data_IF_916969208096
#
_entry.id   IF_916969208096
#
_cell.length_a   1.000
_cell.length_b   1.000
_cell.length_c   1.000
_cell.angle_alpha   90.00
_cell.angle_beta   90.00
_cell.angle_gamma   90.00
#
_symmetry.space_group_name_H-M   'P 1'
#
loop_
_entity.id
_entity.type
_entity.pdbx_description
1 polymer ?
#
# COMPACT_ATOMS: atom_id res chain seq x y z
N UNK A 1 42.97 -51.02 -17.80
CA UNK A 1 42.80 -49.69 -16.64
C UNK A 1 41.53 -49.36 -16.79
N UNK A 2 41.26 -49.46 -15.21
CA UNK A 2 39.48 -48.94 -15.36
C UNK A 2 39.64 -47.64 -14.11
N UNK A 3 39.46 -46.55 -14.56
CA UNK A 3 39.72 -45.38 -13.92
C UNK A 3 38.79 -45.51 -12.04
N UNK A 4 39.76 -45.56 -11.22
CA UNK A 4 38.54 -45.29 -10.02
C UNK A 4 38.21 -43.97 -9.93
N UNK A 5 37.18 -43.21 -10.50
CA UNK A 5 36.74 -42.22 -9.25
C UNK A 5 36.38 -42.30 -7.86
N UNK A 6 37.47 -42.03 -7.24
CA UNK A 6 37.20 -41.87 -6.16
C UNK A 6 36.57 -40.40 -5.34
N UNK A 7 35.18 -40.48 -5.12
CA UNK A 7 34.09 -39.06 -4.30
C UNK A 7 34.92 -38.88 -3.58
N UNK A 8 36.04 -37.87 -3.42
CA UNK A 8 36.01 -37.43 -1.86
C UNK A 8 35.03 -36.85 -1.13
N UNK A 9 33.88 -36.94 -0.70
CA UNK A 9 33.29 -36.44 0.56
C UNK A 9 33.75 -36.31 1.37
N UNK A 10 33.59 -35.34 2.30
CA UNK A 10 34.41 -35.21 3.89
C UNK A 10 33.33 -35.75 4.17
N UNK A 11 33.75 -37.18 4.90
CA UNK A 11 32.81 -37.99 6.04
C UNK A 11 32.55 -37.07 6.91
N UNK A 12 31.28 -36.41 7.44
CA UNK A 12 30.88 -35.28 8.73
C UNK A 12 31.00 -37.10 10.08
N UNK A 13 31.28 -36.83 10.78
CA UNK A 13 32.01 -37.53 12.02
C UNK A 13 30.72 -38.41 12.75
N UNK A 14 30.27 -39.04 12.34
CA UNK A 14 29.63 -40.07 13.51
C UNK A 14 28.37 -39.51 14.81
N UNK A 15 29.99 -38.97 15.53
CA UNK A 15 29.98 -38.52 16.58
C UNK A 15 28.78 -36.82 16.62
N UNK A 16 29.45 -36.63 15.66
CA UNK A 16 28.73 -35.13 15.79
C UNK A 16 27.03 -34.96 15.26
N UNK A 17 26.84 -36.30 14.17
CA UNK A 17 25.84 -36.15 13.30
C UNK A 17 25.12 -36.49 14.99
N UNK A 18 24.94 -37.25 15.79
CA UNK A 18 24.81 -38.02 16.77
C UNK A 18 24.38 -36.33 18.20
N UNK A 19 24.82 -35.52 17.73
CA UNK A 19 24.83 -34.60 19.04
C UNK A 19 24.00 -33.54 18.24
N UNK A 20 23.58 -33.64 17.19
CA UNK A 20 22.78 -32.33 16.75
C UNK A 20 21.33 -32.85 16.03
N UNK A 21 20.35 -33.67 16.51
CA UNK A 21 19.20 -34.15 16.16
C UNK A 21 18.34 -33.63 15.12
N UNK A 22 18.56 -32.71 14.50
CA UNK A 22 18.20 -31.68 13.48
C UNK A 22 18.38 -32.05 12.38
N UNK A 23 20.13 -32.46 11.93
CA UNK A 23 20.91 -32.65 11.45
C UNK A 23 21.37 -34.21 10.68
N UNK A 24 21.07 -34.69 12.21
CA UNK A 24 20.84 -36.34 11.79
C UNK A 24 19.09 -36.64 10.80
N UNK A 25 18.18 -36.17 11.15
CA UNK A 25 16.87 -36.17 10.95
C UNK A 25 17.22 -36.11 9.26
N UNK A 26 17.86 -34.83 8.76
CA UNK A 26 17.89 -34.13 7.30
C UNK A 26 18.92 -34.62 6.81
N UNK A 27 19.89 -35.85 7.39
CA UNK A 27 21.00 -36.45 6.74
C UNK A 27 20.18 -37.83 6.14
N UNK A 28 19.57 -38.22 7.31
CA UNK A 28 18.61 -39.27 7.13
C UNK A 28 17.62 -39.09 5.99
N UNK A 29 17.03 -38.23 6.07
CA UNK A 29 16.13 -37.99 4.97
C UNK A 29 17.16 -37.71 3.72
N UNK A 30 17.53 -36.94 3.12
CA UNK A 30 18.32 -37.08 2.45
C UNK A 30 18.94 -38.23 1.60
N UNK A 31 19.28 -39.05 2.49
CA UNK A 31 20.09 -40.13 1.80
C UNK A 31 18.84 -41.51 1.33
N UNK A 32 17.14 -41.19 1.81
CA UNK A 32 16.76 -41.16 1.45
C UNK A 32 15.52 -41.21 0.21
N UNK A 33 15.69 -39.89 -0.06
CA UNK A 33 15.43 -39.18 -1.35
C UNK A 33 16.15 -39.30 -2.48
N UNK A 34 17.86 -39.78 -2.42
CA UNK A 34 18.90 -40.27 -2.90
C UNK A 34 18.54 -41.44 -3.68
N UNK A 35 17.66 -42.18 -3.00
CA UNK A 35 17.34 -43.85 -3.74
C UNK A 35 16.43 -43.44 -4.91
N UNK A 36 15.10 -42.39 -4.55
CA UNK A 36 13.84 -43.02 -5.37
C UNK A 36 14.10 -41.70 -6.59
N UNK A 37 13.99 -42.53 -7.86
CA UNK A 37 13.53 -41.78 -9.18
C UNK A 37 14.73 -40.49 -9.30
N UNK A 38 15.35 -40.99 -10.64
CA UNK A 38 16.83 -40.02 -10.91
C UNK A 38 15.64 -38.43 -12.07
N UNK A 39 14.15 -38.74 -11.62
CA UNK A 39 13.36 -37.76 -12.05
C UNK A 39 12.97 -36.18 -11.38
N UNK A 40 13.39 -36.67 -9.91
CA UNK A 40 12.76 -35.41 -9.17
C UNK A 40 14.35 -34.47 -8.89
N UNK A 41 15.35 -35.05 -9.94
CA UNK A 41 16.68 -33.78 -9.34
C UNK A 41 16.01 -32.96 -9.02
N UNK A 42 15.13 -31.81 -9.77
CA UNK A 42 14.78 -30.04 -9.54
C UNK A 42 13.89 -29.91 -8.66
N UNK A 43 13.17 -31.39 -7.70
CA UNK A 43 12.15 -30.42 -6.85
C UNK A 43 12.40 -30.15 -5.31
N UNK A 44 13.91 -30.84 -5.17
CA UNK A 44 14.91 -30.90 -4.13
C UNK A 44 16.19 -29.99 -4.04
N UNK A 45 16.55 -29.24 -5.27
CA UNK A 45 17.38 -29.05 -5.64
C UNK A 45 18.24 -27.32 -4.49
N UNK A 46 17.06 -26.94 -3.86
CA UNK A 46 17.37 -26.06 -2.52
C UNK A 46 18.04 -26.46 -0.95
N UNK A 47 17.07 -28.16 -0.70
CA UNK A 47 17.84 -28.49 0.13
C UNK A 47 19.09 -29.33 -0.01
N UNK A 48 18.95 -30.11 -1.23
CA UNK A 48 20.16 -30.41 -1.59
C UNK A 48 21.75 -29.78 -1.61
N UNK A 49 21.13 -28.62 -2.13
CA UNK A 49 22.79 -27.21 -1.74
C UNK A 49 22.68 -26.69 -0.19
N UNK A 50 21.89 -27.02 0.56
CA UNK A 50 21.74 -26.49 1.73
C UNK A 50 22.39 -27.35 2.58
N UNK A 51 22.01 -28.92 2.20
CA UNK A 51 22.88 -29.80 3.05
C UNK A 51 24.29 -29.67 2.81
N UNK A 52 24.56 -29.86 1.18
CA UNK A 52 25.95 -29.59 0.31
C UNK A 52 26.90 -28.29 0.97
N UNK A 53 26.18 -27.30 1.41
CA UNK A 53 26.87 -25.98 2.07
C UNK A 53 27.01 -26.57 3.78
N UNK A 54 25.98 -27.26 4.59
CA UNK A 54 26.43 -27.09 6.18
C UNK A 54 27.78 -28.41 5.90
N UNK A 55 27.66 -29.50 5.20
CA UNK A 55 29.07 -30.92 5.12
C UNK A 55 30.07 -29.83 4.60
N UNK A 56 30.08 -29.04 3.68
CA UNK A 56 31.30 -28.09 2.95
C UNK A 56 31.82 -27.14 4.37
N UNK A 57 30.95 -26.28 4.79
CA UNK A 57 31.21 -25.46 5.72
C UNK A 57 32.08 -26.13 7.19
N UNK A 58 31.51 -28.05 7.55
CA UNK A 58 31.71 -28.15 9.12
C UNK A 58 33.29 -28.81 8.54
N UNK A 59 33.50 -28.82 7.38
CA UNK A 59 34.91 -29.12 7.45
C UNK A 59 35.99 -27.61 7.68
N UNK A 60 35.65 -26.87 7.90
CA UNK A 60 36.22 -25.33 7.69
C UNK A 60 36.23 -25.06 8.70
N UNK A 61 37.10 -23.78 9.71
CA UNK A 61 37.43 -22.95 10.30
C UNK A 61 36.27 -22.18 10.47
N UNK A 62 35.62 -21.76 11.90
CA UNK A 62 34.71 -21.01 11.60
C UNK A 62 34.58 -19.45 11.93
N UNK A 63 35.77 -18.95 11.28
CA UNK A 63 36.22 -17.68 10.97
C UNK A 63 35.70 -17.62 9.31
N UNK A 64 35.49 -18.35 8.59
CA UNK A 64 35.47 -18.13 6.73
C UNK A 64 34.32 -18.77 6.39
N UNK A 65 33.22 -19.01 6.54
CA UNK A 65 32.67 -20.08 6.16
C UNK A 65 31.64 -19.35 5.10
N UNK A 66 31.83 -19.84 3.76
CA UNK A 66 31.41 -19.49 2.47
C UNK A 66 29.73 -19.77 2.33
N UNK A 67 28.82 -18.55 1.90
CA UNK A 67 27.24 -18.54 2.04
C UNK A 67 26.84 -18.40 0.16
N UNK A 68 26.13 -19.23 -0.34
CA UNK A 68 26.07 -18.51 -1.76
C UNK A 68 24.72 -17.50 -1.53
N UNK A 69 24.39 -17.21 -2.76
CA UNK A 69 23.70 -15.89 -2.45
C UNK A 69 22.26 -16.96 -2.15
N UNK A 70 21.65 -18.18 -2.44
CA UNK A 70 20.61 -18.49 -2.42
C UNK A 70 20.27 -19.15 -0.62
N UNK A 71 21.35 -19.25 0.00
CA UNK A 71 21.55 -19.23 1.15
C UNK A 71 21.37 -17.95 2.08
N UNK A 72 22.52 -16.98 1.69
CA UNK A 72 22.33 -15.58 2.32
C UNK A 72 20.50 -15.48 1.76
N UNK A 73 20.12 -15.00 0.83
CA UNK A 73 18.57 -14.73 0.66
C UNK A 73 17.42 -15.63 1.47
N UNK A 74 17.91 -17.02 1.66
CA UNK A 74 16.98 -18.06 2.82
C UNK A 74 17.11 -17.46 3.76
N UNK A 75 18.75 -17.24 4.26
CA UNK A 75 18.73 -16.70 5.82
C UNK A 75 17.64 -14.94 5.89
N UNK A 76 18.15 -13.61 5.20
CA UNK A 76 17.36 -13.12 5.53
C UNK A 76 15.91 -13.47 5.37
N UNK A 77 15.42 -13.96 4.66
CA UNK A 77 13.67 -14.15 4.32
C UNK A 77 13.37 -15.12 5.56
N UNK A 78 14.24 -15.81 6.06
CA UNK A 78 14.02 -16.69 7.93
C UNK A 78 14.19 -15.33 9.00
N UNK A 79 15.08 -14.40 9.07
CA UNK A 79 15.29 -13.81 9.88
C UNK A 79 14.55 -12.69 9.91
N UNK A 80 13.38 -12.10 9.21
CA UNK A 80 12.46 -11.35 8.48
C UNK A 80 11.15 -12.16 8.56
N UNK A 81 11.05 -12.99 8.53
CA UNK A 81 9.54 -13.68 8.83
C UNK A 81 9.56 -14.51 9.99
N UNK A 82 10.45 -15.28 10.26
CA UNK A 82 10.46 -15.81 11.65
C UNK A 82 11.18 -15.59 12.66
N UNK A 83 11.64 -13.91 12.89
CA UNK A 83 12.42 -13.41 13.64
C UNK A 83 13.61 -14.22 14.36
N UNK A 84 14.42 -13.03 14.79
CA UNK A 84 15.80 -13.69 15.27
C UNK A 84 15.52 -14.83 16.53
N UNK A 85 14.87 -15.23 17.00
CA UNK A 85 14.97 -16.14 17.90
C UNK A 85 14.98 -17.61 17.31
N UNK A 86 13.51 -17.45 16.18
CA UNK A 86 13.70 -18.79 15.19
C UNK A 86 14.86 -19.01 14.61
N UNK A 87 15.22 -17.78 13.60
CA UNK A 87 16.99 -18.16 12.91
C UNK A 87 18.11 -18.31 13.84
N UNK A 88 18.09 -18.06 15.19
CA UNK A 88 19.28 -18.03 16.31
C UNK A 88 19.24 -19.64 16.72
N UNK A 89 17.89 -20.21 16.49
CA UNK A 89 17.69 -21.64 17.17
C UNK A 89 17.79 -22.27 15.75
N UNK A 90 17.87 -22.14 14.36
CA UNK A 90 18.05 -23.07 13.56
C UNK A 90 19.50 -23.10 13.31
N UNK A 91 20.36 -21.84 13.73
CA UNK A 91 21.59 -21.44 13.38
C UNK A 91 22.55 -22.40 14.24
N UNK A 92 22.12 -22.07 15.52
CA UNK A 92 22.92 -23.26 16.67
C UNK A 92 22.19 -25.01 16.01
N UNK A 93 21.13 -25.11 15.75
CA UNK A 93 21.00 -26.83 15.67
C UNK A 93 21.57 -26.68 14.69
N UNK A 94 21.84 -26.29 13.75
CA UNK A 94 22.19 -26.57 12.11
C UNK A 94 23.69 -25.62 12.22
N UNK A 95 24.81 -25.80 12.37
CA UNK A 95 25.87 -25.32 12.52
C UNK A 95 26.65 -25.32 11.25
N UNK A 96 27.29 -24.39 10.53
CA UNK A 96 27.65 -24.36 9.32
C UNK A 96 26.49 -23.81 8.66
N UNK A 97 25.48 -23.77 8.79
CA UNK A 97 24.17 -24.09 8.01
C UNK A 97 23.93 -22.43 7.13
N UNK A 98 24.09 -21.40 8.21
CA UNK A 98 23.42 -20.15 8.08
C UNK A 98 24.48 -18.77 8.57
N UNK A 99 24.50 -17.99 7.89
CA UNK A 99 25.24 -16.91 8.63
C UNK A 99 25.00 -16.57 9.75
N UNK A 100 26.34 -15.64 10.66
CA UNK A 100 26.09 -15.18 11.52
C UNK A 100 25.29 -13.76 12.12
N UNK A 101 25.06 -13.56 13.10
CA UNK A 101 24.35 -12.01 12.87
C UNK A 101 25.06 -10.26 12.30
N UNK A 102 26.17 -11.13 12.51
CA UNK A 102 26.83 -9.63 12.35
C UNK A 102 27.24 -9.69 10.67
N UNK A 103 27.32 -11.04 9.96
CA UNK A 103 27.13 -11.28 8.48
C UNK A 103 25.62 -10.69 7.72
N UNK A 104 24.86 -11.07 8.50
CA UNK A 104 23.18 -10.78 8.16
C UNK A 104 22.99 -9.19 7.93
N UNK A 105 23.75 -8.72 9.53
CA UNK A 105 23.31 -7.02 9.71
C UNK A 105 24.36 -6.48 8.45
N UNK A 106 25.68 -6.72 8.21
CA UNK A 106 26.22 -6.62 6.73
C UNK A 106 25.29 -6.65 5.81
N UNK A 107 24.75 -8.23 5.50
CA UNK A 107 23.55 -8.24 4.39
C UNK A 107 22.96 -7.22 4.18
N UNK A 108 22.45 -7.08 5.53
CA UNK A 108 21.20 -5.97 5.47
C UNK A 108 21.53 -4.18 4.87
N UNK A 109 22.66 -4.09 5.41
CA UNK A 109 23.46 -3.05 5.71
C UNK A 109 23.73 -2.69 4.13
N UNK A 110 24.16 -3.46 3.53
CA UNK A 110 24.77 -3.81 2.02
C UNK A 110 23.40 -3.60 0.77
N UNK A 111 22.21 -3.92 1.58
CA UNK A 111 21.10 -3.96 0.07
C UNK A 111 20.47 -2.36 0.44
N UNK A 112 20.81 -1.62 -0.58
CA UNK A 112 20.63 -0.12 -1.06
C UNK A 112 19.20 0.31 -1.24
N UNK A 113 18.61 -0.90 0.16
CA UNK A 113 17.21 0.15 1.04
C UNK A 113 17.20 0.61 2.20
N UNK A 114 18.02 1.21 2.30
CA UNK A 114 17.72 2.30 3.44
C UNK A 114 17.07 3.11 3.28
N UNK A 115 16.46 3.20 4.20
CA UNK A 115 15.14 4.81 3.78
C UNK A 115 15.73 5.56 4.81
N UNK A 116 15.57 7.10 4.32
CA UNK A 116 15.77 8.44 4.67
C UNK A 116 14.29 9.11 4.90
N UNK A 117 14.41 9.49 6.40
CA UNK A 117 13.49 10.42 6.89
C UNK A 117 13.13 11.32 5.68
N UNK A 118 12.08 11.58 5.36
CA UNK A 118 11.08 12.54 4.29
C UNK A 118 11.90 12.39 3.16
N UNK A 119 12.64 11.55 2.56
CA UNK A 119 13.04 11.02 1.53
C UNK A 119 11.87 10.37 0.46
N UNK A 120 11.95 11.21 -0.85
CA UNK A 120 10.53 10.53 -2.06
C UNK A 120 11.68 9.48 -2.63
N UNK A 121 11.02 8.16 -2.45
CA UNK A 121 11.58 7.35 -3.82
C UNK A 121 11.25 6.78 -4.48
N UNK A 122 11.39 7.61 -5.22
CA UNK A 122 10.45 7.64 -7.31
C UNK A 122 11.56 6.60 -7.82
N UNK A 123 12.72 7.00 -8.06
CA UNK A 123 13.57 6.20 -8.65
C UNK A 123 13.54 4.35 -8.67
N UNK A 124 12.99 3.98 -7.38
CA UNK A 124 13.60 2.89 -6.34
C UNK A 124 11.97 2.40 -6.75
N UNK A 125 10.73 3.52 -7.04
CA UNK A 125 9.31 3.06 -7.60
C UNK A 125 9.53 2.81 -9.24
N UNK A 126 9.86 3.23 -9.62
CA UNK A 126 10.28 3.34 -11.19
C UNK A 126 10.71 1.88 -11.36
N UNK A 127 11.62 1.43 -10.96
CA UNK A 127 12.46 0.51 -10.75
C UNK A 127 11.60 -0.85 -10.77
N UNK A 128 10.68 -1.07 -9.08
CA UNK A 128 10.06 -1.67 -8.95
C UNK A 128 8.72 -2.26 -10.04
N UNK A 129 8.19 -0.63 -10.10
CA UNK A 129 7.04 -0.61 -11.72
C UNK A 129 7.72 -1.43 -12.92
N UNK A 130 8.62 -1.15 -13.18
CA UNK A 130 9.41 -2.02 -14.72
C UNK A 130 9.61 -3.73 -14.58
N UNK A 131 10.29 -3.79 -12.75
CA UNK A 131 10.20 -5.12 -12.25
C UNK A 131 8.81 -6.06 -12.61
N UNK A 132 7.90 -5.75 -12.35
CA UNK A 132 6.70 -6.20 -12.70
C UNK A 132 6.07 -5.88 -13.72
N UNK A 133 6.43 -5.26 -14.77
CA UNK A 133 5.87 -4.73 -15.85
C UNK A 133 4.16 -3.87 -15.91
N UNK A 134 4.03 -2.81 -15.07
CA UNK A 134 3.00 -2.45 -14.52
C UNK A 134 3.05 -0.89 -14.98
N UNK A 135 1.73 -0.20 -14.90
CA UNK A 135 1.82 1.13 -15.15
C UNK A 135 0.84 1.91 -14.37
N UNK A 136 -0.13 1.26 -13.73
CA UNK A 136 -1.43 1.88 -13.11
C UNK A 136 -0.67 1.46 -11.68
N UNK A 137 -0.99 2.67 -10.84
CA UNK A 137 -0.71 2.78 -9.27
C UNK A 137 -2.48 3.73 -8.23
N UNK A 138 -2.10 3.04 -6.91
CA UNK A 138 -3.38 3.90 -6.26
C UNK A 138 -2.18 4.15 -5.23
N UNK A 139 -2.28 5.87 -4.83
CA UNK A 139 -1.65 6.22 -3.98
C UNK A 139 -2.85 6.00 -2.68
N UNK A 140 -2.01 5.99 -1.25
CA UNK A 140 -2.37 6.05 -0.17
C UNK A 140 -1.21 6.65 0.96
N UNK A 141 -2.16 7.45 1.70
CA UNK A 141 -1.37 8.12 2.71
C UNK A 141 -2.13 8.38 4.18
N UNK A 142 -1.46 7.52 5.45
CA UNK A 142 -1.89 7.48 6.06
C UNK A 142 -1.07 8.15 7.58
N UNK A 143 -1.24 8.12 8.76
CA UNK A 143 -0.18 8.71 9.73
C UNK A 143 -0.89 7.63 11.20
N UNK A 144 0.31 7.35 11.32
CA UNK A 144 0.20 5.84 13.00
C UNK A 144 0.94 6.67 13.71
N UNK A 145 0.41 6.95 15.23
CA UNK A 145 1.64 6.65 16.32
C UNK A 145 2.78 6.10 16.36
N UNK A 146 3.54 6.71 16.77
CA UNK A 146 4.80 6.19 17.31
C UNK A 146 5.53 6.76 18.55
N UNK A 147 6.58 6.20 19.28
CA UNK A 147 7.32 6.06 20.40
C UNK A 147 8.21 7.31 20.11
N UNK A 148 8.01 8.47 20.86
CA UNK A 148 8.65 9.57 20.43
C UNK A 148 10.16 9.50 20.83
N UNK A 149 11.10 9.34 20.22
CA UNK A 149 12.47 9.14 20.32
C UNK A 149 12.91 9.98 19.09
N UNK A 150 14.11 10.76 19.69
CA UNK A 150 15.65 11.32 18.62
C UNK A 150 16.51 10.87 18.64
N UNK A 151 16.84 10.36 17.41
CA UNK A 151 18.36 9.48 16.38
C UNK A 151 18.84 10.24 16.05
N UNK A 152 20.05 10.12 16.05
CA UNK A 152 21.16 10.72 15.05
C UNK A 152 21.71 9.92 13.92
N UNK A 153 21.84 10.34 12.63
CA UNK A 153 21.93 9.46 11.77
C UNK A 153 23.18 10.14 11.63
N UNK A 154 24.19 9.88 11.64
CA UNK A 154 26.14 10.05 11.29
C UNK A 154 25.90 10.04 10.04
N UNK A 155 25.31 9.52 8.98
CA UNK A 155 25.86 9.24 7.69
C UNK A 155 25.24 10.67 7.23
N UNK A 156 24.22 11.04 7.38
CA UNK A 156 23.60 12.42 6.88
C UNK A 156 24.03 13.75 8.15
N UNK A 157 24.16 13.19 9.18
CA UNK A 157 25.04 14.28 9.99
C UNK A 157 23.60 15.25 10.60
N UNK A 158 22.28 14.15 10.59
CA UNK A 158 20.77 14.04 10.81
C UNK A 158 20.32 14.12 12.10
N UNK A 159 19.75 14.82 12.55
CA UNK A 159 18.83 14.34 14.26
C UNK A 159 17.36 13.60 13.31
N UNK A 160 17.18 12.59 13.99
CA UNK A 160 15.58 12.02 13.02
C UNK A 160 14.46 12.00 14.06
N UNK A 161 13.30 12.32 13.85
CA UNK A 161 12.03 12.16 14.96
C UNK A 161 11.58 13.33 15.45
N UNK A 162 12.15 14.47 15.01
CA UNK A 162 11.20 16.08 15.00
C UNK A 162 10.35 15.94 13.65
N UNK A 163 9.21 16.71 14.38
CA UNK A 163 7.79 16.84 12.69
C UNK A 163 9.03 17.32 12.11
N UNK A 164 9.10 16.81 10.59
CA UNK A 164 9.32 17.57 9.92
C UNK A 164 9.05 18.23 8.87
N UNK A 165 9.15 19.59 8.60
CA UNK A 165 8.70 20.76 8.35
C UNK A 165 7.95 20.83 6.32
N UNK A 166 6.92 20.92 6.25
CA UNK A 166 6.62 20.86 4.59
C UNK A 166 6.91 22.47 4.36
N UNK A 167 7.60 22.03 2.67
CA UNK A 167 7.66 22.84 1.89
C UNK A 167 6.50 22.71 0.75
N UNK A 168 5.49 23.58 0.76
CA UNK A 168 4.65 23.54 -0.26
C UNK A 168 3.94 22.16 -0.31
N UNK A 169 3.87 21.45 1.24
CA UNK A 169 3.08 20.09 1.81
C UNK A 169 4.07 19.16 1.41
N UNK A 170 5.29 19.45 0.61
CA UNK A 170 6.81 18.06 0.74
C UNK A 170 7.66 18.57 1.96
N UNK A 171 7.73 17.59 2.71
CA UNK A 171 8.64 17.72 3.78
C UNK A 171 10.24 17.84 3.37
N UNK A 172 10.72 18.53 4.51
CA UNK A 172 11.88 18.98 3.65
C UNK A 172 13.55 17.77 4.06
N UNK A 173 13.96 17.16 3.00
CA UNK A 173 15.17 15.91 3.48
C UNK A 173 15.94 16.67 4.37
N UNK A 174 16.10 15.91 4.95
CA UNK A 174 17.36 16.30 6.40
C UNK A 174 17.48 17.74 6.43
N UNK A 175 16.43 18.09 6.77
CA UNK A 175 16.22 19.60 7.64
C UNK A 175 16.88 20.02 8.98
N UNK A 176 16.95 18.70 10.01
CA UNK A 176 17.99 18.72 11.46
C UNK A 176 18.87 18.72 10.66
N UNK A 177 20.14 19.12 10.05
CA UNK A 177 21.47 18.76 9.97
C UNK A 177 21.86 20.07 10.71
N UNK A 178 22.92 19.59 11.42
CA UNK A 178 23.66 20.83 12.01
C UNK A 178 24.66 20.41 12.40
N UNK A 179 26.20 21.15 12.45
CA UNK A 179 27.34 20.85 13.58
C UNK A 179 27.65 21.76 14.74
N UNK A 180 25.95 22.84 14.93
CA UNK A 180 26.47 23.67 15.98
C UNK A 180 25.51 22.86 17.42
N UNK A 181 26.19 22.89 18.37
CA UNK A 181 25.85 22.33 19.80
C UNK A 181 24.62 23.12 20.03
N UNK A 182 24.63 24.60 19.74
CA UNK A 182 23.84 25.61 20.10
C UNK A 182 22.34 25.41 19.48
N UNK A 183 22.35 25.55 18.11
CA UNK A 183 21.78 25.09 17.16
C UNK A 183 20.66 23.63 17.78
N UNK A 184 21.30 22.86 18.29
CA UNK A 184 21.09 21.19 18.49
C UNK A 184 20.38 21.69 19.92
N UNK A 185 20.78 22.41 20.94
CA UNK A 185 20.48 22.58 21.85
C UNK A 185 19.10 23.20 22.20
N UNK A 186 18.81 24.35 21.03
CA UNK A 186 17.84 25.22 20.79
C UNK A 186 16.54 24.07 20.40
N UNK A 187 17.08 23.37 19.41
CA UNK A 187 16.23 22.63 18.46
C UNK A 187 15.49 21.68 19.40
N UNK A 188 16.17 20.87 20.50
CA UNK A 188 15.86 20.09 21.35
C UNK A 188 14.77 20.65 22.75
N UNK A 189 15.04 22.11 23.35
CA UNK A 189 14.12 22.96 24.08
C UNK A 189 13.37 23.38 23.25
N UNK A 190 13.05 23.54 21.97
CA UNK A 190 11.90 24.15 21.57
C UNK A 190 10.92 23.52 20.65
N UNK A 191 11.19 22.30 20.35
CA UNK A 191 10.56 21.35 19.57
C UNK A 191 9.89 20.27 19.98
N UNK A 192 9.00 19.86 20.11
CA UNK A 192 8.15 18.54 20.43
C UNK A 192 8.92 17.86 19.42
N UNK A 193 8.98 16.38 20.09
CA UNK A 193 9.13 15.23 19.32
C UNK A 193 7.99 14.54 18.94
N UNK A 194 8.17 14.49 17.63
CA UNK A 194 7.17 13.71 16.56
C UNK A 194 6.40 12.75 17.40
N UNK A 195 5.29 12.62 17.72
CA UNK A 195 4.55 11.53 17.94
C UNK A 195 3.90 10.83 16.98
N UNK A 196 3.77 11.18 15.32
CA UNK A 196 3.15 11.02 14.34
C UNK A 196 4.03 10.43 13.19
N UNK A 197 4.03 9.54 12.46
CA UNK A 197 4.59 9.10 11.28
C UNK A 197 3.66 8.87 10.54
N UNK A 198 4.01 10.20 9.18
CA UNK A 198 3.05 9.85 8.39
C UNK A 198 3.82 8.68 7.05
N UNK A 199 3.13 8.30 6.23
CA UNK A 199 3.32 7.04 5.77
C UNK A 199 2.63 7.82 4.35
N UNK A 200 3.50 7.24 3.34
CA UNK A 200 2.94 6.99 1.83
C UNK A 200 3.63 5.97 1.41
N UNK A 201 2.12 5.33 0.64
CA UNK A 201 2.44 3.54 0.27
C UNK A 201 1.89 4.02 -1.48
N UNK A 202 2.91 3.25 -2.09
CA UNK A 202 2.12 3.45 -3.72
C UNK A 202 1.87 2.23 -3.86
N UNK A 203 0.48 1.56 -4.00
CA UNK A 203 -0.30 0.14 -4.57
C UNK A 203 0.13 0.21 -6.13
N UNK A 204 0.82 -1.16 -6.60
CA UNK A 204 0.52 -1.10 -8.23
C UNK A 204 -0.85 -1.81 -8.49
N UNK A 205 -1.51 -1.04 -9.35
CA UNK A 205 -2.93 -2.27 -9.80
C UNK A 205 -2.67 -3.18 -11.04
N UNK A 206 -3.06 -4.11 -10.59
CA UNK A 206 -3.08 -5.32 -11.54
C UNK A 206 -3.39 -5.45 -12.87
N UNK A 207 -2.53 -5.56 -13.82
CA UNK A 207 -3.53 -5.37 -15.04
C UNK A 207 -4.06 -7.18 -15.90
N UNK A 208 -5.10 -7.53 -16.21
CA UNK A 208 -6.11 -8.77 -16.34
C UNK A 208 -4.97 -10.26 -16.80
N UNK A 209 -3.78 -9.01 -17.12
CA UNK A 209 -2.18 -10.48 -17.78
C UNK A 209 -1.70 -10.58 -17.20
N UNK A 210 -1.50 -10.68 -15.83
CA UNK A 210 -0.80 -10.53 -14.79
C UNK A 210 -1.09 -11.35 -13.69
N UNK A 211 -0.51 -12.76 -13.68
CA UNK A 211 -0.65 -13.76 -12.49
C UNK A 211 -0.16 -13.36 -11.16
N UNK A 212 1.09 -12.15 -11.00
CA UNK A 212 1.66 -11.93 -9.87
C UNK A 212 0.66 -10.22 -9.08
N UNK A 213 0.72 -10.41 -8.30
CA UNK A 213 0.03 -9.50 -7.76
C UNK A 213 1.21 -8.50 -7.00
N UNK A 214 1.42 -6.95 -7.63
CA UNK A 214 2.80 -6.60 -6.94
C UNK A 214 2.86 -6.42 -5.63
N UNK A 215 3.49 -5.90 -4.76
CA UNK A 215 3.37 -5.61 -3.50
C UNK A 215 3.48 -4.22 -3.29
N UNK A 216 2.81 -3.78 -2.54
CA UNK A 216 2.73 -1.74 -2.00
C UNK A 216 4.21 -1.80 -1.92
N UNK A 217 4.29 -0.08 -2.74
CA UNK A 217 5.44 -0.01 -2.71
C UNK A 217 5.60 1.70 -1.01
N UNK A 218 6.92 1.50 -0.59
CA UNK A 218 6.81 2.22 0.66
C UNK A 218 7.70 3.52 0.21
N UNK A 219 7.22 4.55 -0.23
CA UNK A 219 7.23 5.55 -1.02
C UNK A 219 7.99 6.89 -0.35
N UNK A 220 7.47 7.53 0.87
CA UNK A 220 7.96 7.88 1.95
C UNK A 220 7.43 8.01 3.35
N UNK A 221 8.54 7.98 4.28
CA UNK A 221 7.71 8.15 5.91
C UNK A 221 8.73 9.47 6.68
N UNK A 222 8.17 10.09 7.38
CA UNK A 222 8.53 10.85 7.89
C UNK A 222 7.83 11.71 9.17
N UNK A 223 8.03 12.19 10.29
CA UNK A 223 7.87 13.18 11.55
C UNK A 223 6.65 13.84 11.18
N UNK A 224 5.45 13.81 11.74
CA UNK A 224 4.60 15.05 11.65
C UNK A 224 3.73 15.73 12.70
N UNK A 225 3.32 16.67 13.26
CA UNK A 225 2.27 17.34 14.26
C UNK A 225 1.39 17.60 14.00
N UNK A 226 1.02 16.82 13.19
CA UNK A 226 -0.83 17.24 12.76
C UNK A 226 -0.94 18.34 12.37
N UNK A 227 -0.46 19.63 12.10
CA UNK A 227 -0.69 20.66 11.93
C UNK A 227 -0.97 20.57 9.93
N UNK A 228 -0.27 20.34 9.57
CA UNK A 228 -0.59 20.24 8.22
C UNK A 228 -1.95 20.08 7.72
N UNK A 229 -2.28 21.22 6.29
CA UNK A 229 -3.26 21.88 6.09
C UNK A 229 -4.08 20.40 4.74
N UNK A 230 -5.07 21.00 4.11
CA UNK A 230 -5.60 19.98 3.40
C UNK A 230 -5.16 20.42 1.77
N UNK A 231 -4.49 21.77 2.23
CA UNK A 231 -3.78 22.61 0.64
C UNK A 231 -2.24 22.06 1.06
N UNK A 232 -1.63 21.65 1.47
CA UNK A 232 -0.52 21.07 1.99
C UNK A 232 -0.55 19.73 1.73
N UNK A 233 -1.68 18.88 2.00
CA UNK A 233 -2.08 17.59 1.61
C UNK A 233 -1.82 17.37 -0.44
N UNK A 234 -2.93 18.35 -0.56
CA UNK A 234 -3.26 18.24 -2.22
C UNK A 234 -1.83 18.99 -2.89
N UNK A 235 -1.25 19.56 -2.41
CA UNK A 235 0.05 19.95 -3.06
C UNK A 235 1.42 18.89 -3.05
N UNK A 236 1.20 18.07 -1.94
CA UNK A 236 2.26 17.03 -2.30
C UNK A 236 1.19 15.70 -2.80
N UNK A 237 0.01 15.74 -2.96
CA UNK A 237 -0.44 14.31 -3.95
C UNK A 237 0.08 15.28 -5.23
N UNK A 238 -0.08 16.66 -5.66
CA UNK A 238 0.10 16.90 -6.97
C UNK A 238 1.49 16.82 -7.44
N UNK A 239 2.38 17.44 -5.86
CA UNK A 239 4.05 16.46 -6.14
C UNK A 239 4.44 14.69 -6.92
N UNK A 240 3.73 13.92 -5.64
CA UNK A 240 3.72 12.81 -5.94
C UNK A 240 3.04 12.44 -7.36
N UNK A 241 2.19 12.83 -7.76
CA UNK A 241 1.46 12.72 -9.23
C UNK A 241 2.13 12.86 -10.11
N UNK A 242 2.68 14.03 -10.14
CA UNK A 242 3.55 14.62 -11.41
C UNK A 242 5.15 14.14 -12.05
N UNK A 243 5.49 13.31 -10.04
CA UNK A 243 6.82 12.78 -9.78
C UNK A 243 6.59 11.32 -11.08
N UNK A 244 5.24 10.73 -10.30
CA UNK A 244 5.20 8.99 -11.10
C UNK A 244 4.61 9.81 -12.27
N UNK A 245 4.35 10.79 -12.80
CA UNK A 245 4.13 11.17 -13.99
C UNK A 245 4.94 10.93 -15.28
N UNK A 246 5.86 11.68 -14.70
CA UNK A 246 7.61 11.58 -15.51
C UNK A 246 7.80 10.67 -15.90
N UNK A 247 7.72 9.41 -14.67
CA UNK A 247 8.49 8.47 -14.55
C UNK A 247 7.09 6.68 -15.28
N UNK A 248 6.33 7.45 -16.44
CA UNK A 248 5.52 6.86 -16.76
C UNK A 248 4.63 6.07 -15.55
N UNK A 249 4.34 5.99 -14.70
CA UNK A 249 3.88 5.84 -13.59
C UNK A 249 2.25 6.77 -13.43
N UNK A 250 1.12 6.13 -13.98
CA UNK A 250 -0.14 6.83 -13.90
C UNK A 250 -1.11 6.47 -12.57
N UNK A 251 -0.65 7.67 -11.44
CA UNK A 251 -1.63 7.76 -9.91
C UNK A 251 -3.02 7.68 -10.09
N UNK A 252 -4.12 6.41 -10.38
CA UNK A 252 -5.48 6.49 -10.34
C UNK A 252 -6.15 7.49 -9.43
N UNK A 253 -5.52 7.31 -8.34
CA UNK A 253 -6.40 8.06 -7.05
C UNK A 253 -5.80 7.78 -5.77
N UNK A 254 -5.37 8.44 -4.91
CA UNK A 254 -5.10 8.60 -3.56
C UNK A 254 -6.58 8.41 -2.54
N UNK A 255 -6.13 7.49 -1.48
CA UNK A 255 -7.02 7.12 -0.32
C UNK A 255 -5.88 7.54 0.97
N UNK A 256 -7.06 7.65 2.00
CA UNK A 256 -6.24 7.99 2.83
C UNK A 256 -7.46 7.77 3.92
N UNK A 257 -7.18 8.18 5.62
CA UNK A 257 -8.15 8.27 6.75
C UNK A 257 -8.91 9.49 6.71
N UNK A 258 -10.35 9.25 6.93
CA UNK A 258 -11.39 10.27 7.42
C UNK A 258 -11.45 11.48 8.22
N UNK A 259 -10.07 11.84 8.44
CA UNK A 259 -9.97 12.98 9.13
C UNK A 259 -10.44 14.09 7.87
N UNK A 260 -10.49 15.09 8.68
CA UNK A 260 -11.43 16.48 7.53
C UNK A 260 -10.34 17.15 7.51
N UNK A 261 -9.31 17.02 7.13
CA UNK A 261 -7.84 17.61 6.48
C UNK A 261 -7.88 16.69 5.04
N UNK A 262 -8.13 15.76 5.13
CA UNK A 262 -7.76 14.65 4.64
C UNK A 262 -8.91 14.59 3.29
N UNK A 263 -10.59 14.60 4.50
CA UNK A 263 -11.83 14.83 3.77
C UNK A 263 -11.82 15.73 2.82
N UNK A 264 -11.37 16.74 2.98
CA UNK A 264 -10.97 18.27 2.03
C UNK A 264 -10.45 18.60 1.08
N UNK A 265 -9.52 17.49 1.37
CA UNK A 265 -8.71 17.27 0.03
C UNK A 265 -8.71 16.96 -0.87
N UNK A 266 -9.44 15.29 -0.40
CA UNK A 266 -9.84 14.92 -1.64
C UNK A 266 -11.32 15.14 -2.46
N UNK A 267 -12.07 16.47 -1.39
CA UNK A 267 -13.30 17.12 -1.87
C UNK A 267 -12.47 18.33 -2.94
N UNK A 268 -11.58 19.11 -2.59
CA UNK A 268 -10.86 19.53 -3.88
C UNK A 268 -10.00 18.59 -4.95
N UNK A 269 -9.80 17.83 -4.81
CA UNK A 269 -9.45 17.17 -6.16
C UNK A 269 -9.73 16.13 -6.56
N UNK A 270 -11.17 15.97 -6.32
CA UNK A 270 -12.55 15.34 -7.45
C UNK A 270 -13.06 16.91 -7.13
N UNK A 271 -13.87 16.74 -8.70
CA UNK A 271 -15.02 18.17 -8.83
C UNK A 271 -16.38 17.24 -8.22
N UNK A 272 -16.57 17.73 -7.28
CA UNK A 272 -18.20 17.36 -6.53
C UNK A 272 -19.05 17.42 -7.79
N UNK A 273 -19.12 18.60 -8.04
CA UNK A 273 -20.21 18.84 -9.44
C UNK A 273 -20.06 17.88 -10.68
N UNK A 274 -19.16 17.50 -10.86
CA UNK A 274 -18.95 16.82 -11.96
C UNK A 274 -19.50 15.29 -11.84
N UNK A 275 -18.61 14.86 -10.32
CA UNK A 275 -19.04 13.35 -9.58
C UNK A 275 -20.56 13.12 -9.74
N UNK A 276 -21.58 14.54 -9.34
CA UNK A 276 -22.88 14.56 -9.14
C UNK A 276 -23.40 14.51 -10.44
N UNK A 277 -23.07 15.15 -11.46
CA UNK A 277 -23.65 15.37 -12.65
C UNK A 277 -22.67 13.71 -13.44
N UNK A 278 -22.26 13.52 -13.46
CA UNK A 278 -21.59 11.71 -14.09
C UNK A 278 -22.50 10.90 -12.89
N UNK A 279 -23.50 10.89 -12.22
CA UNK A 279 -24.06 9.57 -11.06
C UNK A 279 -25.51 10.13 -11.69
N UNK A 280 -25.98 11.55 -12.11
CA UNK A 280 -26.98 12.08 -12.89
C UNK A 280 -26.87 11.19 -13.88
N UNK A 281 -26.09 11.50 -14.38
CA UNK A 281 -26.03 10.59 -16.42
C UNK A 281 -25.93 9.35 -16.07
N UNK A 282 -25.35 8.25 -15.64
CA UNK A 282 -25.46 7.10 -14.89
C UNK A 282 -27.03 6.89 -15.11
N UNK A 283 -27.50 7.08 -14.28
CA UNK A 283 -29.31 6.89 -14.61
C UNK A 283 -29.61 7.31 -16.09
N UNK A 284 -29.79 8.63 -16.45
CA UNK A 284 -30.33 8.70 -17.53
C UNK A 284 -29.55 7.49 -18.73
N UNK A 285 -28.44 6.69 -18.50
CA UNK A 285 -27.77 6.34 -19.49
C UNK A 285 -28.49 5.03 -20.08
N UNK A 286 -29.27 4.38 -21.34
CA UNK A 286 -29.76 3.65 -21.77
C UNK A 286 -28.92 2.30 -21.96
N UNK A 287 -27.38 2.40 -22.31
CA UNK A 287 -26.62 1.44 -21.87
C UNK A 287 -26.19 0.87 -20.74
N UNK A 288 -26.77 1.11 -19.90
CA UNK A 288 -26.42 0.43 -18.50
C UNK A 288 -27.45 0.15 -17.26
N UNK A 289 -27.46 -1.32 -17.18
CA UNK A 289 -28.52 -1.85 -16.15
C UNK A 289 -28.11 -1.35 -14.78
N UNK A 290 -28.42 -0.47 -13.74
CA UNK A 290 -28.11 -0.29 -12.88
C UNK A 290 -29.05 -1.03 -11.58
N UNK A 291 -28.53 -1.76 -10.57
CA UNK A 291 -29.08 -2.11 -9.75
C UNK A 291 -28.41 -2.24 -7.93
N UNK A 292 -29.14 -2.11 -7.08
CA UNK A 292 -28.83 -2.20 -5.77
C UNK A 292 -29.27 -3.70 -5.13
N UNK A 293 -28.32 -4.51 -4.76
CA UNK A 293 -28.68 -5.60 -4.50
C UNK A 293 -29.81 -6.34 -5.63
N UNK A 294 -31.06 -6.82 -4.90
CA UNK A 294 -32.35 -7.07 -5.97
C UNK A 294 -33.18 -6.22 -6.28
N UNK A 295 -32.56 -4.87 -6.44
CA UNK A 295 -33.84 -4.00 -6.35
C UNK A 295 -33.42 -2.74 -7.97
N UNK A 296 -33.87 -3.07 -8.93
CA UNK A 296 -33.24 -1.93 -10.23
C UNK A 296 -34.01 -0.97 -9.97
N UNK A 297 -32.64 -0.03 -11.08
CA UNK A 297 -32.63 1.32 -10.28
C UNK A 297 -33.37 1.26 -12.14
N UNK A 298 -34.60 2.43 -12.27
CA UNK A 298 -34.74 2.72 -13.88
C UNK A 298 -35.03 4.07 -14.15
N UNK A 299 -34.53 4.62 -14.97
CA UNK A 299 -35.25 6.43 -15.70
C UNK A 299 -36.72 5.59 -15.58
N UNK A 300 -37.39 5.08 -16.38
CA UNK A 300 -38.99 4.68 -16.26
C UNK A 300 -39.58 5.45 -14.96
N UNK A 301 -38.91 4.98 -14.24
CA UNK A 301 -39.84 5.70 -12.42
C UNK A 301 -39.47 7.27 -12.74
N UNK A 302 -38.99 7.77 -13.12
CA UNK A 302 -39.07 8.90 -12.96
C UNK A 302 -39.86 10.01 -14.52
N UNK A 303 -40.28 8.94 -15.36
CA UNK A 303 -41.11 8.91 -16.34
C UNK A 303 -42.55 8.94 -15.94
N UNK A 304 -42.78 8.24 -15.20
CA UNK A 304 -43.88 7.94 -14.97
C UNK A 304 -44.16 8.46 -14.13
N UNK A 305 -43.61 9.29 -13.04
CA UNK A 305 -43.99 10.22 -11.90
C UNK A 305 -44.09 11.54 -12.76
N UNK A 306 -43.07 11.82 -13.91
CA UNK A 306 -43.52 13.48 -15.03
C UNK A 306 -44.69 13.13 -15.54
N UNK A 307 -45.25 12.06 -15.99
CA UNK A 307 -46.47 12.08 -17.00
C UNK A 307 -47.30 11.45 -15.84
N UNK A 308 -47.60 11.18 -14.67
CA UNK A 308 -48.67 11.11 -14.39
C UNK A 308 -49.62 12.10 -13.66
N UNK A 309 -50.69 12.28 -14.46
CA UNK A 309 -51.95 12.94 -14.18
C UNK A 309 -52.23 13.54 -12.54
N UNK A 310 -51.96 12.29 -11.54
CA UNK A 310 -51.72 12.35 -10.29
C UNK A 310 -51.54 13.82 -9.51
N UNK A 311 -50.08 13.88 -9.82
CA UNK A 311 -49.18 14.73 -9.22
C UNK A 311 -49.19 16.03 -10.11
N UNK A 312 -49.03 17.17 -9.92
CA UNK A 312 -49.16 18.71 -9.81
C UNK A 312 -47.73 18.83 -10.12
N UNK A 313 -47.80 19.79 -11.48
CA UNK A 313 -46.34 20.20 -11.43
C UNK A 313 -45.09 20.82 -10.01
N UNK A 314 -46.09 21.16 -9.27
CA UNK A 314 -45.30 21.58 -8.34
C UNK A 314 -44.91 20.76 -7.67
N UNK A 315 -45.80 19.39 -7.09
CA UNK A 315 -45.73 18.68 -6.42
C UNK A 315 -44.38 17.80 -6.56
N UNK A 316 -44.35 17.60 -8.06
CA UNK A 316 -43.50 17.09 -8.32
C UNK A 316 -41.95 17.36 -8.47
N UNK A 317 -41.94 18.39 -8.52
CA UNK A 317 -40.53 19.58 -8.62
C UNK A 317 -39.77 19.08 -9.92
N UNK A 318 -40.30 18.21 -11.14
CA UNK A 318 -39.51 17.62 -12.04
C UNK A 318 -40.19 18.11 -13.24
N UNK A 319 -39.87 18.39 -14.59
CA UNK A 319 -39.29 18.19 -15.71
C UNK A 319 -38.96 17.57 -16.77
N UNK A 320 -39.60 17.62 -17.61
CA UNK A 320 -39.25 16.51 -19.20
C UNK A 320 -37.60 17.09 -19.30
N UNK A 321 -37.00 18.37 -19.55
CA UNK A 321 -36.20 18.75 -19.39
C UNK A 321 -35.21 18.10 -17.96
N UNK A 322 -35.43 17.97 -17.32
CA UNK A 322 -34.46 17.40 -15.70
C UNK A 322 -33.85 16.26 -16.20
N UNK A 323 -34.69 15.45 -16.76
CA UNK A 323 -34.25 13.60 -17.14
C UNK A 323 -33.39 13.59 -18.64
N UNK A 324 -33.44 14.95 -19.42
CA UNK A 324 -33.14 14.35 -20.68
C UNK A 324 -31.36 14.24 -20.84
N UNK A 325 -30.79 13.53 -21.18
CA UNK A 325 -29.94 12.44 -21.60
C UNK A 325 -28.88 13.46 -22.34
N UNK A 326 -29.26 14.40 -23.17
CA UNK A 326 -28.44 15.48 -24.16
C UNK A 326 -27.57 16.42 -23.24
N UNK A 327 -28.07 16.68 -21.99
CA UNK A 327 -27.86 18.47 -21.48
C UNK A 327 -26.89 17.17 -19.97
N UNK A 328 -25.40 16.81 -20.46
CA UNK A 328 -24.98 15.87 -19.50
C UNK A 328 -24.40 16.84 -18.34
N UNK A 329 -24.50 18.09 -18.24
CA UNK A 329 -23.72 19.64 -17.52
C UNK A 329 -25.02 19.88 -16.56
N UNK A 330 -26.12 19.61 -16.50
CA UNK A 330 -27.07 19.54 -15.66
C UNK A 330 -27.14 19.85 -13.98
N UNK A 331 -26.22 20.45 -13.33
CA UNK A 331 -26.07 20.29 -11.89
C UNK A 331 -27.44 20.40 -11.06
N UNK A 332 -28.28 21.54 -11.55
CA UNK A 332 -29.28 21.78 -11.21
C UNK A 332 -30.40 21.15 -10.95
N UNK A 333 -30.81 19.79 -12.18
CA UNK A 333 -31.82 18.87 -12.28
C UNK A 333 -31.22 17.75 -11.12
N UNK A 334 -29.89 17.54 -11.15
CA UNK A 334 -29.24 16.85 -9.95
C UNK A 334 -30.05 16.95 -8.69
N UNK A 335 -29.88 18.32 -8.16
CA UNK A 335 -30.76 19.06 -6.88
C UNK A 335 -32.03 18.45 -6.98
N UNK A 336 -32.68 18.93 -8.20
CA UNK A 336 -34.30 18.43 -7.96
C UNK A 336 -34.77 16.93 -8.00
N UNK A 337 -33.81 16.30 -8.83
CA UNK A 337 -33.55 14.95 -8.01
C UNK A 337 -33.75 14.51 -6.92
N UNK A 338 -33.05 15.22 -6.52
CA UNK A 338 -33.11 14.94 -4.79
C UNK A 338 -33.66 15.59 -3.89
N UNK A 339 -34.80 16.26 -4.16
CA UNK A 339 -35.75 17.45 -3.27
C UNK A 339 -36.77 16.00 -2.22
N UNK A 340 -37.21 16.48 -1.49
CA UNK A 340 -37.54 15.64 -0.68
C UNK A 340 -39.69 15.40 -1.12
N UNK A 341 -39.66 16.06 -1.67
CA UNK A 341 -41.09 15.50 -2.71
C UNK A 341 -40.58 14.99 -3.65
N UNK A 342 -39.69 14.72 -4.06
CA UNK A 342 -39.91 13.42 -5.22
C UNK A 342 -39.30 12.26 -4.39
N UNK A 343 -39.12 12.56 -3.13
CA UNK A 343 -38.19 11.04 -2.24
C UNK A 343 -39.75 10.75 -1.79
N UNK A 344 -40.89 11.58 -1.41
CA UNK A 344 -41.94 10.47 -0.88
C UNK A 344 -42.98 10.17 -1.89
N UNK A 345 -42.91 10.93 -2.96
CA UNK A 345 -43.66 10.11 -4.06
C UNK A 345 -43.06 8.79 -4.25
N UNK A 346 -41.64 8.67 -4.89
CA UNK A 346 -41.29 7.45 -4.77
C UNK A 346 -40.80 6.23 -3.35
N UNK A 347 -41.40 7.37 -2.23
CA UNK A 347 -41.45 5.86 -1.18
C UNK A 347 -42.68 5.17 -1.24
N UNK A 348 -43.57 5.81 -2.01
CA UNK A 348 -45.26 4.86 -1.50
C UNK A 348 -45.40 4.61 -3.22
N UNK A 349 -44.32 3.40 -3.76
CA UNK A 349 -44.57 2.75 -4.57
C UNK A 349 -43.16 1.80 -4.13
N UNK A 350 -43.35 0.14 -3.89
CA UNK A 350 -42.34 -0.66 -3.63
C UNK A 350 -41.21 -0.76 -4.50
N UNK A 351 -42.04 -0.98 -6.12
CA UNK A 351 -41.20 -0.95 -6.89
C UNK A 351 -40.22 -0.10 -7.50
N UNK A 352 -40.44 0.85 -6.98
CA UNK A 352 -39.34 2.38 -7.01
C UNK A 352 -37.74 2.40 -6.18
N UNK A 353 -38.08 1.58 -4.91
CA UNK A 353 -36.98 1.35 -3.86
C UNK A 353 -35.82 1.71 -4.39
N UNK A 354 -35.30 0.88 -5.09
CA UNK A 354 -34.08 1.00 -5.49
C UNK A 354 -33.76 2.08 -6.18
N UNK A 355 -34.50 3.01 -6.79
CA UNK A 355 -34.52 4.16 -7.65
C UNK A 355 -34.47 5.55 -6.54
N UNK A 356 -34.99 5.36 -5.61
CA UNK A 356 -35.50 6.14 -4.58
C UNK A 356 -33.80 6.19 -3.61
N UNK A 357 -33.11 4.80 -3.26
CA UNK A 357 -32.38 4.72 -2.19
C UNK A 357 -30.74 5.13 -3.39
N UNK A 358 -30.90 5.10 -4.64
CA UNK A 358 -30.07 6.00 -5.42
C UNK A 358 -30.07 7.01 -5.93
N UNK A 359 -30.84 7.99 -5.07
CA UNK A 359 -30.79 8.96 -5.27
C UNK A 359 -31.02 9.37 -3.82
N UNK A 360 -31.18 9.01 -2.95
CA UNK A 360 -30.54 9.12 -1.23
C UNK A 360 -29.49 9.29 -1.67
N UNK A 361 -28.34 8.35 -2.09
CA UNK A 361 -26.91 8.40 -2.32
C UNK A 361 -26.24 9.13 -2.42
N UNK A 362 -27.28 9.99 -4.06
CA UNK A 362 -26.66 11.26 -4.59
C UNK A 362 -27.03 12.65 -3.46
N UNK A 363 -28.25 12.17 -3.05
CA UNK A 363 -28.44 13.41 -1.91
C UNK A 363 -27.54 13.53 -1.05
N UNK A 364 -26.38 12.39 -0.19
CA UNK A 364 -25.88 12.85 0.57
C UNK A 364 -24.57 12.72 0.30
N UNK A 365 -23.88 12.43 -1.06
CA UNK A 365 -22.65 12.89 -1.94
C UNK A 365 -22.42 14.80 -1.95
N UNK A 366 -23.95 14.84 -2.06
CA UNK A 366 -24.58 16.63 -2.69
C UNK A 366 -24.19 17.21 -1.28
N UNK A 367 -24.96 16.78 -0.07
CA UNK A 367 -24.44 17.33 1.26
C UNK A 367 -23.28 17.09 2.10
N UNK A 368 -22.67 16.45 1.66
CA UNK A 368 -21.35 15.84 1.88
C UNK A 368 -19.97 16.64 0.97
N UNK A 369 -20.16 16.70 -0.41
CA UNK A 369 -19.20 17.41 -0.88
C UNK A 369 -19.29 18.82 -1.20
N UNK A 370 -21.09 18.99 -1.74
CA UNK A 370 -21.06 20.16 -2.83
C UNK A 370 -21.98 21.29 -1.32
N UNK A 371 -22.56 20.99 -1.06
CA UNK A 371 -23.14 22.07 0.16
C UNK A 371 -22.84 22.69 0.90
N UNK A 372 -22.34 24.24 0.58
CA UNK A 372 -21.83 24.91 1.21
C UNK A 372 -22.02 25.12 2.91
N UNK A 373 -23.26 25.16 2.94
CA UNK A 373 -23.94 25.60 4.33
C UNK A 373 -24.26 24.45 5.67
N UNK A 374 -23.75 23.01 5.08
CA UNK A 374 -23.72 22.27 5.31
C UNK A 374 -22.37 22.39 6.73
N UNK A 375 -22.34 22.26 7.91
CA UNK A 375 -22.06 22.20 8.99
C UNK A 375 -20.81 20.81 9.08
N UNK A 376 -19.50 21.05 9.56
CA UNK A 376 -18.58 19.79 9.70
C UNK A 376 -19.29 18.65 10.64
N UNK A 377 -20.07 19.37 11.49
CA UNK A 377 -21.06 18.33 12.74
C UNK A 377 -21.80 17.41 11.72
N UNK A 378 -22.64 18.06 10.79
CA UNK A 378 -23.55 17.38 10.01
C UNK A 378 -23.02 16.48 8.92
N UNK A 379 -21.90 16.30 8.87
CA UNK A 379 -20.89 15.62 7.51
C UNK A 379 -19.96 14.38 8.47
N UNK A 380 -20.31 14.19 9.90
CA UNK A 380 -19.76 13.19 10.23
C UNK A 380 -20.81 12.15 10.33
#
# INVERSE_FOLDING_TARGET
MASSYVDSNPSLSFDFINKHPLLQKLITWYQQVGTENKDNENKHGFLKHFIDTIANNFTKSSNNLPYSDTIKNFALSLYILGGKLTYEFIRLNLPGSLPSLTMLNTLISNLNSKISEAEFRFDQLQKHFDDYNVQYAFGSEDTTGIIKKIKYDSTTNTFNGFPTPPDHGVPIKEYYQTNSFDTLKLGFNSIDKSSLLNVHMIQPVQSINQSIIPSPFLLSAYGIDNTATANDILQRWWYIFNQCLQRNIRIIGFSTDADAKYLRAMRLMSDPTHLVTKWRNRLLSSTAELCLGNQFILISHLHDIINNETYSKLDRGLTKSDINPKDRQNFSSCLKLTSADLFKILNDDVNTRGTLIYLQMLKMIILAYVEKKTTIAERK
#
